data_IF_030868413677
#
_entry.id   IF_030868413677
#
_cell.length_a   1.000
_cell.length_b   1.000
_cell.length_c   1.000
_cell.angle_alpha   90.00
_cell.angle_beta   90.00
_cell.angle_gamma   90.00
#
_symmetry.space_group_name_H-M   'P 1'
#
loop_
_entity.id
_entity.type
_entity.pdbx_description
1 polymer ?
#
# COMPACT_ATOMS: atom_id res chain seq x y z
N UNK A 1 17.67 -4.54 6.79
CA UNK A 1 17.17 -3.72 7.64
C UNK A 1 15.91 -3.85 8.33
N UNK A 2 15.24 -3.85 8.88
CA UNK A 2 14.06 -3.46 9.49
C UNK A 2 13.76 -2.22 9.99
N UNK A 3 12.73 -1.13 9.78
CA UNK A 3 12.87 0.21 9.44
C UNK A 3 11.51 0.42 10.77
N UNK A 4 11.81 1.72 11.30
CA UNK A 4 10.73 2.16 11.89
C UNK A 4 9.45 1.96 11.40
N UNK A 5 8.31 1.75 12.40
CA UNK A 5 6.81 1.57 11.73
C UNK A 5 6.38 2.63 10.71
N UNK A 6 5.68 2.24 9.89
CA UNK A 6 5.11 2.73 8.49
C UNK A 6 4.03 4.18 9.03
N UNK A 7 3.90 5.50 8.96
CA UNK A 7 3.32 6.15 9.10
C UNK A 7 1.34 5.70 9.26
N UNK A 8 1.56 4.96 8.01
CA UNK A 8 -0.09 4.12 7.54
C UNK A 8 0.06 3.03 8.20
N UNK A 9 0.88 2.22 9.26
CA UNK A 9 0.65 0.83 9.52
C UNK A 9 -0.61 1.26 10.73
N UNK A 10 -1.96 0.20 10.39
CA UNK A 10 -3.23 0.21 11.40
C UNK A 10 -4.08 1.40 10.93
N UNK A 11 -3.71 1.82 9.52
CA UNK A 11 -4.64 2.61 9.13
C UNK A 11 -5.13 1.87 7.99
N UNK A 12 -7.08 2.55 7.85
CA UNK A 12 -7.12 2.43 6.55
C UNK A 12 -7.54 3.00 5.52
N UNK A 13 -6.67 2.93 4.23
CA UNK A 13 -6.28 4.13 3.28
C UNK A 13 -6.79 3.57 1.93
N UNK A 14 -7.34 4.54 1.20
CA UNK A 14 -7.74 3.95 -0.16
C UNK A 14 -6.68 3.52 -1.10
N UNK A 15 -6.80 2.80 -2.18
CA UNK A 15 -5.61 2.83 -3.30
C UNK A 15 -6.01 3.62 -4.10
N UNK A 16 -5.52 4.00 -4.95
CA UNK A 16 -5.59 4.64 -6.19
C UNK A 16 -6.32 4.58 -7.50
N UNK A 17 -7.43 4.86 -8.13
CA UNK A 17 -8.56 4.25 -8.79
C UNK A 17 -7.61 3.43 -10.13
N UNK A 18 -6.46 3.93 -10.38
CA UNK A 18 -5.62 3.72 -11.45
C UNK A 18 -4.92 2.03 -11.62
N UNK A 19 -4.82 2.24 -10.00
CA UNK A 19 -4.04 0.69 -9.78
C UNK A 19 -4.84 -0.57 -10.23
N UNK A 20 -4.40 -1.39 -11.11
CA UNK A 20 -4.85 -2.71 -11.85
C UNK A 20 -5.49 -3.64 -10.52
N UNK A 21 -6.74 -3.92 -11.01
CA UNK A 21 -7.37 -4.97 -9.56
C UNK A 21 -8.13 -4.32 -8.26
N UNK A 22 -6.95 -3.12 -8.02
CA UNK A 22 -6.89 -2.97 -6.17
C UNK A 22 -7.26 -1.24 -6.55
N UNK A 23 -7.64 -0.76 -7.46
CA UNK A 23 -8.29 0.30 -7.53
C UNK A 23 -9.57 0.94 -6.71
N UNK A 24 -9.52 1.91 -5.86
CA UNK A 24 -10.96 2.62 -5.50
C UNK A 24 -10.94 1.56 -4.37
N UNK A 25 -10.50 0.74 -3.74
CA UNK A 25 -10.91 -0.47 -2.67
C UNK A 25 -10.13 0.10 -1.22
N UNK A 26 -10.36 -0.09 -0.40
CA UNK A 26 -9.72 -0.20 0.95
C UNK A 26 -9.02 -1.01 1.28
N UNK A 27 -7.82 -0.28 1.91
CA UNK A 27 -6.93 -1.01 2.01
C UNK A 27 -6.59 -0.55 3.43
N UNK A 28 -6.38 -2.41 4.57
CA UNK A 28 -5.98 -2.05 5.69
C UNK A 28 -4.36 -1.96 5.72
N UNK A 29 -3.79 -1.30 6.03
CA UNK A 29 -2.11 -1.42 6.40
C UNK A 29 -1.44 -2.04 7.19
N UNK A 30 -0.62 -2.78 7.11
CA UNK A 30 -0.02 -3.60 8.31
C UNK A 30 1.02 -2.67 8.83
N UNK A 31 2.13 -2.86 7.94
CA UNK A 31 3.45 -2.14 7.67
C UNK A 31 4.07 -2.13 6.77
N UNK A 32 5.53 -1.62 6.67
CA UNK A 32 6.50 -1.78 5.73
C UNK A 32 6.16 -3.15 5.20
N UNK A 33 6.71 -3.57 3.82
CA UNK A 33 7.03 -5.29 3.83
C UNK A 33 8.30 -5.38 3.85
N UNK A 34 9.04 -4.57 4.00
CA UNK A 34 10.27 -5.22 4.77
C UNK A 34 10.40 -5.51 6.29
N UNK A 35 9.59 -5.09 6.88
CA UNK A 35 9.09 -4.89 8.17
C UNK A 35 8.30 -6.49 8.37
N UNK A 36 7.20 -6.93 7.96
CA UNK A 36 6.20 -7.79 7.59
C UNK A 36 7.59 -9.48 7.22
N UNK A 37 8.18 -8.87 6.32
CA UNK A 37 9.31 -9.90 5.46
C UNK A 37 10.17 -10.29 6.27
N UNK A 38 10.45 -9.91 7.45
CA UNK A 38 11.64 -10.02 8.44
C UNK A 38 13.20 -9.36 8.07
N UNK A 39 12.66 -8.40 6.61
CA UNK A 39 13.70 -7.29 6.50
C UNK A 39 14.40 -8.09 5.11
N UNK A 40 13.43 -8.36 4.18
CA UNK A 40 13.74 -8.26 3.09
C UNK A 40 12.77 -8.21 1.83
N UNK A 41 13.72 -7.70 0.57
CA UNK A 41 12.74 -7.10 -0.14
C UNK A 41 12.19 -7.72 -0.96
N UNK A 42 10.95 -7.23 -1.22
CA UNK A 42 10.29 -7.33 -2.17
C UNK A 42 10.78 -8.49 -3.44
N UNK A 43 11.58 -8.05 -3.79
CA UNK A 43 12.68 -8.49 -5.35
C UNK A 43 13.27 -9.86 -4.78
N UNK A 44 13.57 -10.03 -3.71
CA UNK A 44 14.13 -11.28 -3.43
C UNK A 44 13.18 -12.68 -2.90
N UNK A 45 11.78 -12.35 -2.62
CA UNK A 45 11.06 -12.90 -2.16
C UNK A 45 9.98 -13.54 -3.00
N UNK A 46 11.13 -14.49 -3.63
CA UNK A 46 10.34 -15.96 -4.64
C UNK A 46 9.57 -16.46 -4.03
N UNK A 47 8.50 -17.13 -4.86
CA UNK A 47 7.12 -17.95 -4.27
C UNK A 47 6.20 -17.48 -3.82
N UNK A 48 6.25 -16.09 -3.08
CA UNK A 48 5.41 -14.96 -1.96
C UNK A 48 4.45 -14.73 -3.21
N UNK A 49 3.35 -14.78 -3.36
CA UNK A 49 2.07 -15.01 -3.97
C UNK A 49 2.12 -13.19 -4.01
N UNK A 50 2.02 -12.60 -2.87
CA UNK A 50 1.84 -10.82 -2.95
C UNK A 50 2.96 -10.27 -3.42
N UNK A 51 4.46 -10.42 -3.36
CA UNK A 51 5.16 -10.25 -4.12
C UNK A 51 5.69 -10.35 -5.58
N UNK A 52 5.14 -11.88 -6.08
CA UNK A 52 4.90 -11.69 -7.81
C UNK A 52 3.83 -10.77 -7.88
N UNK A 53 2.59 -10.82 -7.15
CA UNK A 53 1.61 -9.95 -7.96
C UNK A 53 2.07 -8.64 -8.45
N UNK A 54 2.68 -7.93 -7.12
CA UNK A 54 3.14 -6.87 -7.15
C UNK A 54 4.14 -6.49 -8.00
N UNK A 55 5.13 -7.67 -8.01
CA UNK A 55 6.30 -7.40 -9.15
C UNK A 55 5.58 -7.42 -10.90
N UNK A 56 4.79 -8.48 -10.84
CA UNK A 56 4.11 -8.06 -12.28
C UNK A 56 3.20 -6.79 -12.57
N UNK A 57 2.51 -6.28 -11.17
CA UNK A 57 1.71 -5.13 -11.83
C UNK A 57 2.80 -4.12 -11.73
N UNK A 58 3.66 -3.86 -10.63
CA UNK A 58 5.00 -2.56 -10.65
C UNK A 58 5.55 -2.80 -11.62
N UNK A 59 5.75 -3.35 -12.45
CA UNK A 59 6.75 -3.52 -13.62
C UNK A 59 6.13 -2.86 -15.04
N UNK A 60 4.64 -3.32 -14.82
CA UNK A 60 3.78 -2.82 -15.95
C UNK A 60 3.67 -1.29 -15.74
N UNK A 61 3.09 -0.92 -14.47
CA UNK A 61 2.93 0.56 -14.18
C UNK A 61 3.92 1.55 -13.51
N UNK A 62 5.16 0.84 -14.26
CA UNK A 62 6.76 1.84 -13.82
C UNK A 62 7.37 1.98 -12.53
N UNK A 63 6.94 1.79 -11.68
CA UNK A 63 6.75 1.87 -10.49
C UNK A 63 8.26 1.95 -9.54
N UNK A 64 8.46 2.72 -9.17
CA UNK A 64 10.19 2.68 -8.62
C UNK A 64 10.28 1.12 -7.91
N UNK A 65 11.91 0.88 -8.15
CA UNK A 65 11.88 -0.33 -7.63
C UNK A 65 13.04 -0.32 -6.36
N UNK A 66 12.11 0.28 -5.19
CA UNK A 66 12.53 0.48 -4.03
C UNK A 66 11.91 0.07 -2.85
N UNK A 67 11.77 0.07 -1.97
CA UNK A 67 11.65 -0.93 -0.63
C UNK A 67 10.04 0.42 0.14
N UNK A 68 9.99 1.48 -0.73
CA UNK A 68 8.40 2.29 0.00
C UNK A 68 6.83 1.07 -0.59
N UNK A 69 7.38 0.22 -0.05
CA UNK A 69 6.05 -0.80 -0.14
C UNK A 69 5.47 -1.20 0.88
N UNK A 70 3.82 -1.33 0.83
CA UNK A 70 3.53 -1.21 2.00
C UNK A 70 3.09 -2.79 2.18
N UNK A 71 2.49 -3.66 2.80
CA UNK A 71 1.58 -4.87 2.77
C UNK A 71 0.90 -4.35 4.13
N UNK A 72 -0.35 -5.36 3.37
CA UNK A 72 -1.61 -4.96 4.08
C UNK A 72 -2.78 -5.91 3.29
N UNK A 73 -3.87 -5.13 4.07
CA UNK A 73 -5.10 -6.21 2.92
C UNK A 73 -6.03 -5.49 2.56
N UNK A 74 -6.38 -6.08 1.54
CA UNK A 74 -7.95 -5.60 0.56
C UNK A 74 -8.82 -6.85 0.45
N UNK A 75 -9.94 -6.52 1.31
CA UNK A 75 -11.27 -8.02 1.13
C UNK A 75 -10.18 -9.22 2.12
N UNK A 76 -9.99 -9.03 3.12
CA UNK A 76 -8.91 -9.92 4.29
C UNK A 76 -7.82 -10.74 3.26
N UNK A 77 -7.41 -10.61 1.50
CA UNK A 77 -6.26 -11.05 1.24
C UNK A 77 -5.05 -10.02 1.50
N UNK A 78 -4.05 -10.67 1.05
CA UNK A 78 -3.06 -9.94 1.51
C UNK A 78 -1.85 -9.00 0.39
N UNK A 79 -1.64 -7.99 -0.22
CA UNK A 79 -1.23 -7.55 -1.35
C UNK A 79 -0.12 -6.17 -0.89
N UNK A 80 0.67 -6.20 -1.79
CA UNK A 80 1.64 -4.88 -1.92
C UNK A 80 1.04 -4.17 -2.26
N UNK A 81 1.77 -2.87 -2.03
CA UNK A 81 0.98 -1.52 -2.70
C UNK A 81 2.08 -0.61 -2.64
N UNK A 82 2.54 0.34 -3.46
CA UNK A 82 3.70 1.24 -3.27
C UNK A 82 2.99 2.24 -2.49
N UNK A 83 3.77 3.27 -1.61
CA UNK A 83 2.93 4.90 -0.83
C UNK A 83 2.72 5.53 -2.15
N UNK A 84 2.75 6.23 -3.54
CA UNK A 84 2.87 6.67 -4.24
C UNK A 84 1.50 6.07 -4.63
N UNK A 85 0.81 5.22 -4.37
CA UNK A 85 -0.53 4.40 -5.12
C UNK A 85 -1.39 4.56 -4.08
N UNK A 86 -0.87 5.11 -2.81
CA UNK A 86 -1.96 5.45 -1.86
C UNK A 86 -2.74 6.98 -1.97
N UNK A 87 -4.11 7.13 -2.33
CA UNK A 87 -5.22 7.81 -2.41
C UNK A 87 -4.34 8.92 -1.13
N UNK A 88 -3.84 9.88 -1.19
CA UNK A 88 -4.42 10.63 0.07
C UNK A 88 -5.39 10.91 0.27
N UNK A 89 -6.03 10.61 1.24
CA UNK A 89 -7.45 11.26 1.49
C UNK A 89 -6.85 12.90 2.29
N UNK A 90 -6.93 13.64 1.26
CA UNK A 90 -7.09 15.15 1.90
C UNK A 90 -8.36 14.62 3.09
N UNK A 91 -8.25 15.21 4.24
CA UNK A 91 -9.31 15.34 5.27
C UNK A 91 -10.30 15.90 4.66
N UNK A 92 -11.77 15.55 4.57
CA UNK A 92 -13.02 16.66 3.84
C UNK A 92 -12.38 17.41 4.76
N UNK A 93 -12.89 18.59 3.76
CA UNK A 93 -12.97 20.10 4.29
C UNK A 93 -13.97 19.88 4.94
N UNK A 94 -14.03 20.71 6.41
CA UNK A 94 -15.07 20.65 7.45
C UNK A 94 -16.31 21.42 6.19
N UNK A 95 -17.34 20.91 6.18
CA UNK A 95 -18.78 21.68 5.26
C UNK A 95 -18.66 22.54 6.00
N UNK A 96 -18.87 23.49 5.47
CA UNK A 96 -19.36 24.86 5.93
C UNK A 96 -20.26 24.98 7.12
N UNK A 97 -19.82 25.21 8.37
CA UNK A 97 -20.47 25.28 9.48
C UNK A 97 -21.77 26.21 9.39
N UNK A 98 -22.82 25.57 9.37
CA UNK A 98 -24.22 26.08 8.96
C UNK A 98 -24.23 27.21 10.08
N UNK A 99 -24.79 28.19 9.11
CA UNK A 99 -24.78 29.50 9.14
C UNK A 99 -26.44 29.81 10.19
N UNK A 100 -26.16 30.41 11.12
CA UNK A 100 -27.27 30.64 12.33
C UNK A 100 -26.70 32.05 12.88
#
# INVERSE_FOLDING_TARGET
MIRPRSPLAGQTVTIRAQVAKLGGKEYKVEDWWINVSGGRSWMVCEGNPAALTYAARGGFAGLPADNEVLYGKVDGLGYLVHVSEIAVNEPEPAGPAGAR
#
